data_IF_394824353419
#
_entry.id   IF_394824353419
#
_cell.length_a   1.000
_cell.length_b   1.000
_cell.length_c   1.000
_cell.angle_alpha   90.00
_cell.angle_beta   90.00
_cell.angle_gamma   90.00
#
_symmetry.space_group_name_H-M   'P 1'
#
loop_
_entity.id
_entity.type
_entity.pdbx_description
1 polymer ?
#
# COMPACT_ATOMS: atom_id res chain seq x y z
N UNK A 1 17.06 9.31 -2.91
CA UNK A 1 15.90 9.05 -3.50
C UNK A 1 14.91 9.94 -2.53
N UNK A 2 14.18 11.07 -3.02
CA UNK A 2 13.48 11.49 -2.19
C UNK A 2 12.18 11.32 -2.01
N UNK A 3 11.71 10.49 -0.71
CA UNK A 3 10.66 9.75 0.13
C UNK A 3 9.75 11.12 0.27
N UNK A 4 8.19 10.66 -0.32
CA UNK A 4 6.80 11.58 -0.43
C UNK A 4 6.62 11.24 1.36
N UNK A 5 6.79 12.63 1.86
CA UNK A 5 5.84 13.14 3.27
C UNK A 5 4.86 13.62 3.14
N UNK A 6 4.56 14.25 2.08
CA UNK A 6 2.74 14.97 1.37
C UNK A 6 2.15 14.08 1.38
N UNK A 7 1.40 13.39 2.32
CA UNK A 7 0.07 12.33 1.72
C UNK A 7 -0.71 12.45 0.76
N UNK A 8 -1.09 11.70 -0.16
CA UNK A 8 -2.26 11.22 -0.68
C UNK A 8 -1.68 11.36 -2.27
N UNK A 9 -0.71 11.63 -3.30
CA UNK A 9 -0.46 12.00 -4.81
C UNK A 9 -0.39 10.80 -5.03
N UNK A 10 0.23 9.36 -3.93
CA UNK A 10 1.30 8.22 -4.69
C UNK A 10 0.93 7.30 -3.85
N UNK A 11 0.29 6.06 -4.44
CA UNK A 11 0.37 5.89 -5.52
C UNK A 11 -1.31 6.10 -6.14
N UNK A 12 -1.34 5.87 -7.35
CA UNK A 12 -2.40 7.03 -7.94
C UNK A 12 -3.76 5.74 -7.80
N UNK A 13 -4.41 6.37 -7.34
CA UNK A 13 -6.15 5.41 -7.28
C UNK A 13 -6.67 4.73 -8.52
N UNK A 14 -6.08 5.50 -9.68
CA UNK A 14 -7.25 4.43 -10.45
C UNK A 14 -6.42 3.18 -10.61
N UNK A 15 -5.12 3.33 -11.24
CA UNK A 15 -4.07 2.44 -11.13
C UNK A 15 -4.06 1.40 -9.84
N UNK A 16 -4.57 1.58 -8.42
CA UNK A 16 -4.62 0.59 -7.55
C UNK A 16 -5.77 -0.05 -7.59
N UNK A 17 -7.29 0.91 -8.10
CA UNK A 17 -8.19 0.13 -8.57
C UNK A 17 -8.40 -1.09 -9.91
N UNK A 18 -7.15 -0.57 -10.86
CA UNK A 18 -6.90 -2.30 -11.56
C UNK A 18 -6.54 -3.13 -10.99
N UNK A 19 -6.37 -2.97 -9.47
CA UNK A 19 -5.46 -4.17 -8.77
C UNK A 19 -6.82 -4.17 -7.62
N UNK A 20 -7.59 -3.78 -7.30
CA UNK A 20 -8.46 -4.01 -6.33
C UNK A 20 -9.91 -3.23 -6.71
N UNK A 21 -11.17 -3.68 -7.52
CA UNK A 21 -12.18 -3.58 -7.90
C UNK A 21 -13.19 -2.31 -7.00
N UNK A 22 -12.90 -2.43 -5.72
CA UNK A 22 -13.71 -1.51 -4.53
C UNK A 22 -12.67 -0.57 -3.81
N UNK A 23 -13.24 0.37 -4.02
CA UNK A 23 -12.42 1.54 -2.62
C UNK A 23 -12.51 1.23 -1.37
N UNK A 24 -13.58 0.52 -1.01
CA UNK A 24 -13.77 -0.05 0.55
C UNK A 24 -12.59 -1.23 0.76
N UNK A 25 -12.75 -2.29 -0.37
CA UNK A 25 -12.05 -3.69 -0.29
C UNK A 25 -10.55 -3.16 -0.05
N UNK A 26 -9.74 -1.75 -1.14
CA UNK A 26 -8.37 -1.38 -1.07
C UNK A 26 -8.28 -0.54 0.16
N UNK A 27 -8.83 0.03 0.73
CA UNK A 27 -9.21 0.57 2.30
C UNK A 27 -8.65 -0.30 3.14
N UNK A 28 -9.27 -1.06 3.17
CA UNK A 28 -9.97 -2.54 3.66
C UNK A 28 -7.94 -3.07 3.90
N UNK A 29 -7.64 -4.06 2.44
CA UNK A 29 -6.64 -3.92 2.43
C UNK A 29 -5.26 -3.84 2.41
N UNK A 30 -5.11 -2.58 2.47
CA UNK A 30 -4.20 -1.39 2.98
C UNK A 30 -4.15 -1.48 4.33
N UNK A 31 -5.14 -1.36 4.99
CA UNK A 31 -5.15 -0.96 6.37
C UNK A 31 -4.58 -2.62 7.05
N UNK A 32 -4.82 -3.58 6.46
CA UNK A 32 -4.26 -4.79 7.22
C UNK A 32 -2.79 -5.29 6.95
N UNK A 33 -2.19 -4.75 5.66
CA UNK A 33 -0.70 -4.73 4.92
C UNK A 33 -0.41 -3.87 5.87
N UNK A 34 -0.55 -2.58 6.11
CA UNK A 34 0.56 -1.64 7.00
C UNK A 34 0.38 -2.19 8.23
N UNK A 35 -0.68 -2.87 8.87
CA UNK A 35 -0.42 -2.90 10.20
C UNK A 35 0.57 -4.53 10.67
N UNK A 36 0.35 -5.39 9.08
CA UNK A 36 1.75 -6.40 9.75
C UNK A 36 3.19 -5.88 9.08
N UNK A 37 2.96 -4.87 8.19
CA UNK A 37 4.66 -3.83 8.12
C UNK A 37 4.68 -3.19 9.51
N UNK A 38 3.90 -3.04 10.33
CA UNK A 38 4.11 -2.25 11.32
C UNK A 38 4.49 -3.09 12.44
N UNK A 39 3.68 -3.89 12.59
CA UNK A 39 3.60 -5.23 13.67
C UNK A 39 5.28 -5.84 13.43
N UNK A 40 5.44 -6.37 12.39
CA UNK A 40 6.35 -7.45 12.15
C UNK A 40 7.69 -6.36 12.19
N UNK A 41 7.81 -5.04 12.04
CA UNK A 41 8.84 -3.95 11.59
C UNK A 41 9.56 -4.29 10.34
N UNK A 42 8.74 -4.51 9.27
CA UNK A 42 9.47 -4.79 8.08
C UNK A 42 10.12 -3.84 7.20
N UNK A 43 10.80 -3.70 6.79
CA UNK A 43 11.79 -2.99 5.89
C UNK A 43 11.25 -3.51 4.51
N UNK A 44 10.65 -2.29 3.72
CA UNK A 44 10.69 -2.51 2.78
C UNK A 44 11.11 -1.85 1.93
N UNK A 45 11.87 -2.16 1.03
CA UNK A 45 13.14 -1.79 0.00
C UNK A 45 12.70 -1.19 -0.91
N UNK A 46 13.18 0.51 -1.42
CA UNK A 46 13.13 0.99 -3.01
C UNK A 46 11.62 1.77 -2.66
N UNK A 47 10.65 1.82 -0.82
CA UNK A 47 9.34 2.28 -0.63
C UNK A 47 9.65 4.19 -0.78
N UNK A 48 9.09 4.33 -1.90
CA UNK A 48 8.87 6.05 -1.71
C UNK A 48 8.39 6.60 -0.74
N UNK A 49 7.21 5.76 -0.24
CA UNK A 49 6.32 6.56 1.22
C UNK A 49 6.98 6.25 2.08
N UNK A 50 6.80 7.24 3.65
CA UNK A 50 7.66 6.84 4.79
C UNK A 50 6.07 6.20 5.92
N UNK A 51 5.33 6.31 5.73
CA UNK A 51 4.66 5.64 6.41
C UNK A 51 3.83 4.20 6.21
N UNK A 52 3.67 3.60 6.81
CA UNK A 52 3.28 1.94 6.79
C UNK A 52 2.29 1.84 5.23
N UNK A 53 0.46 2.55 5.77
CA UNK A 53 0.14 2.83 4.91
C UNK A 53 0.24 2.89 3.38
N UNK A 54 1.46 3.95 3.25
CA UNK A 54 1.69 5.04 1.40
C UNK A 54 2.51 3.58 1.64
N UNK A 55 3.49 2.47 2.03
CA UNK A 55 4.21 1.57 1.56
C UNK A 55 2.90 0.50 1.36
N UNK A 56 2.12 0.29 2.23
CA UNK A 56 1.41 -0.66 1.97
C UNK A 56 0.52 -0.84 0.33
N UNK A 57 0.57 0.30 -0.25
CA UNK A 57 -0.33 0.72 -1.59
C UNK A 57 0.63 0.81 -2.16
N UNK A 58 1.57 0.69 -2.13
CA UNK A 58 3.12 0.67 -3.00
C UNK A 58 3.27 -1.01 -3.66
N UNK A 59 3.01 -1.58 -2.42
CA UNK A 59 3.09 -3.08 -2.48
C UNK A 59 2.05 -3.81 -3.42
N UNK A 60 0.52 -3.73 -2.89
CA UNK A 60 -0.38 -3.53 -3.79
C UNK A 60 -0.24 -3.17 -5.07
N UNK A 61 0.41 -2.42 -5.62
CA UNK A 61 0.75 -1.78 -7.14
C UNK A 61 1.59 -2.71 -7.98
N UNK A 62 2.70 -3.05 -7.03
CA UNK A 62 3.46 -4.04 -7.64
C UNK A 62 3.18 -5.07 -7.21
N UNK A 63 1.81 -5.99 -7.27
CA UNK A 63 1.66 -7.38 -7.15
C UNK A 63 2.40 -7.74 -5.98
N UNK A 64 2.76 -6.85 -4.77
CA UNK A 64 4.39 -8.03 -4.07
C UNK A 64 3.43 -8.53 -2.60
N UNK A 65 1.90 -8.35 -2.58
CA UNK A 65 0.76 -8.95 -1.49
C UNK A 65 -0.14 -9.56 -2.50
N UNK A 66 -0.38 -10.85 -1.47
CA UNK A 66 -1.13 -11.52 -1.98
C UNK A 66 -2.63 -11.29 -1.03
N UNK A 67 -3.67 -10.75 -1.98
CA UNK A 67 -4.78 -10.21 -1.31
C UNK A 67 -6.36 -11.49 -1.74
N UNK A 68 -6.53 -11.84 -1.27
CA UNK A 68 -7.93 -12.68 -1.56
C UNK A 68 -9.23 -12.44 -0.62
N UNK A 69 -10.47 -11.63 -1.62
CA UNK A 69 -11.76 -11.65 -0.50
C UNK A 69 -12.32 -12.95 -1.12
N UNK A 70 -12.62 -13.25 0.15
CA UNK A 70 -14.33 -14.79 -0.11
C UNK A 70 -15.67 -13.82 -0.13
#
# INVERSE_FOLDING_TARGET
MQKNKDGMRYPSIDKLLEKIDSKYKLVYAASKVAEIIDRDDLIVEDAKCVKSVGIALEEILKDKVKIEFN
#
